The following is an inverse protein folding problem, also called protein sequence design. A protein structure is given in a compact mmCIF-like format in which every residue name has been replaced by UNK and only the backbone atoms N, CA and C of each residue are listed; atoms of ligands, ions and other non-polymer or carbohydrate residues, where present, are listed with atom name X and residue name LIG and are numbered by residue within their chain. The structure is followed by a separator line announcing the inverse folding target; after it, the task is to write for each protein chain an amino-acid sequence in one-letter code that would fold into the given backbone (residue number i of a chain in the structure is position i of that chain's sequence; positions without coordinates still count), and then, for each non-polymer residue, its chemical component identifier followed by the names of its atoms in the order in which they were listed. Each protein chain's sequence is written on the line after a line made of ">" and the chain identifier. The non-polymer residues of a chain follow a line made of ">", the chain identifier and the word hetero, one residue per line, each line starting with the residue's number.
data_IF_778023724904
#
_entry.id   IF_778023724904
#
_cell.length_a   1.000
_cell.length_b   1.000
_cell.length_c   1.000
_cell.angle_alpha   90.00
_cell.angle_beta   90.00
_cell.angle_gamma   90.00
#
_symmetry.space_group_name_H-M   'P 1'
#
loop_
_entity.id
_entity.type
_entity.pdbx_description
1 polymer ?
#
# COMPACT_ATOMS: atom_id res chain seq x y z
N UNK A 1 -19.24 17.95 -15.26
CA UNK A 1 -18.87 17.41 -14.41
C UNK A 1 -18.08 16.07 -15.00
N UNK A 2 -17.38 15.86 -15.46
CA UNK A 2 -16.36 14.69 -15.50
C UNK A 2 -16.08 13.64 -14.52
N UNK A 3 -16.52 12.41 -14.45
CA UNK A 3 -16.22 12.04 -13.31
C UNK A 3 -14.99 11.51 -13.30
N UNK A 4 -14.02 12.02 -12.49
CA UNK A 4 -12.63 12.45 -12.02
C UNK A 4 -12.19 10.45 -11.15
N UNK A 5 -11.15 9.87 -12.16
CA UNK A 5 -10.90 8.68 -11.68
C UNK A 5 -10.64 8.35 -10.29
N UNK A 6 -10.47 7.62 -9.66
CA UNK A 6 -10.08 7.41 -7.94
C UNK A 6 -9.17 6.47 -8.45
N UNK A 7 -8.29 6.25 -7.42
CA UNK A 7 -7.50 4.98 -7.43
C UNK A 7 -8.58 4.22 -7.15
N UNK A 8 -9.25 3.90 -6.69
CA UNK A 8 -10.31 2.69 -6.59
C UNK A 8 -10.76 2.40 -7.67
N UNK A 9 -11.01 2.61 -9.04
CA UNK A 9 -11.51 2.44 -10.00
C UNK A 9 -10.41 1.96 -11.02
N UNK A 10 -9.01 2.79 -11.07
CA UNK A 10 -8.51 2.22 -11.72
C UNK A 10 -7.66 0.76 -11.10
N UNK A 11 -8.14 0.65 -9.66
CA UNK A 11 -7.43 -0.59 -8.67
C UNK A 11 -8.12 -1.58 -9.16
N UNK A 12 -9.90 -1.73 -9.99
CA UNK A 12 -10.81 -2.38 -9.76
C UNK A 12 -10.33 -3.76 -9.89
N UNK A 13 -10.25 -3.85 -11.38
CA UNK A 13 -10.06 -5.14 -12.18
C UNK A 13 -8.86 -5.85 -11.33
N UNK A 14 -7.51 -5.27 -10.94
CA UNK A 14 -6.09 -5.86 -10.57
C UNK A 14 -6.40 -6.10 -9.01
N UNK A 15 -6.98 -5.52 -8.35
CA UNK A 15 -8.01 -6.34 -6.95
C UNK A 15 -8.41 -7.67 -6.92
N UNK A 16 -9.38 -8.05 -8.43
CA UNK A 16 -9.59 -9.16 -8.73
C UNK A 16 -9.02 -10.45 -8.81
N UNK A 17 -7.51 -10.14 -9.51
CA UNK A 17 -6.43 -10.70 -10.10
C UNK A 17 -6.26 -11.48 -8.91
N UNK A 18 -6.13 -13.24 -8.91
CA UNK A 18 -5.86 -14.35 -8.04
C UNK A 18 -4.28 -14.33 -7.37
N UNK A 19 -3.48 -13.46 -8.16
CA UNK A 19 -1.93 -13.30 -7.46
C UNK A 19 -2.46 -11.90 -6.65
N UNK A 20 -3.18 -11.10 -6.31
CA UNK A 20 -3.17 -10.18 -5.97
C UNK A 20 -3.93 -10.56 -4.46
N UNK A 21 -4.95 -11.27 -4.61
CA UNK A 21 -5.44 -12.03 -3.61
C UNK A 21 -4.59 -12.90 -2.80
N UNK A 22 -4.28 -13.56 -3.42
CA UNK A 22 -2.58 -14.37 -2.55
C UNK A 22 -2.24 -14.11 -2.23
N UNK A 23 -1.66 -12.87 -2.77
CA UNK A 23 -0.58 -11.88 -1.58
C UNK A 23 -1.06 -11.30 -0.53
N UNK A 24 -1.98 -10.70 -0.33
CA UNK A 24 -2.35 -10.22 0.79
C UNK A 24 -3.43 -11.27 1.88
N UNK A 25 -3.45 -12.31 1.05
CA UNK A 25 -3.68 -13.62 2.01
C UNK A 25 -2.65 -14.42 2.63
N UNK A 26 -1.34 -14.49 1.89
CA UNK A 26 0.00 -14.80 2.09
C UNK A 26 0.47 -14.00 3.48
N UNK A 27 0.81 -12.30 3.36
CA UNK A 27 1.02 -11.35 4.49
C UNK A 27 0.37 -11.41 5.48
N UNK A 28 -1.42 -11.87 5.56
CA UNK A 28 -1.87 -11.89 6.49
C UNK A 28 -1.85 -12.95 7.25
N UNK A 29 -1.51 -14.13 6.71
CA UNK A 29 -1.36 -15.68 7.52
C UNK A 29 0.02 -15.94 8.12
N UNK A 30 0.96 -14.95 7.49
CA UNK A 30 2.53 -14.14 8.00
C UNK A 30 2.32 -13.62 9.60
N UNK A 31 1.56 -12.31 9.30
CA UNK A 31 1.30 -11.84 10.68
C UNK A 31 0.76 -12.68 11.70
N UNK A 32 -0.33 -13.56 11.24
CA UNK A 32 -0.98 -14.29 12.46
C UNK A 32 -0.16 -15.52 12.81
N UNK A 33 0.71 -15.56 12.08
CA UNK A 33 1.69 -16.56 12.66
C UNK A 33 2.74 -16.27 13.17
N UNK A 34 2.71 -14.67 13.78
CA UNK A 34 3.78 -13.75 14.47
C UNK A 34 4.80 -13.59 13.99
N UNK A 35 4.83 -13.51 12.48
CA UNK A 35 6.29 -12.58 12.27
C UNK A 35 6.01 -11.57 12.26
N UNK A 36 6.69 -10.81 12.38
CA UNK A 36 6.96 -8.84 12.55
C UNK A 36 6.95 -8.73 10.63
N UNK A 37 5.85 -7.90 10.71
CA UNK A 37 5.96 -7.20 9.19
C UNK A 37 5.43 -5.65 9.08
N UNK A 38 6.72 -5.20 8.66
CA UNK A 38 6.21 -4.20 8.33
C UNK A 38 5.46 -3.31 7.00
N UNK A 39 4.92 -1.93 6.69
CA UNK A 39 4.32 -1.61 7.54
C UNK A 39 2.93 -2.39 8.81
N UNK A 40 2.19 -1.58 9.77
CA UNK A 40 1.23 -1.89 10.54
C UNK A 40 0.21 -2.63 9.32
N UNK A 41 -1.01 -3.39 9.07
CA UNK A 41 -1.77 -3.62 8.00
C UNK A 41 -2.24 -2.51 7.57
N UNK A 42 -2.94 -1.63 8.28
CA UNK A 42 -3.88 -0.27 8.02
C UNK A 42 -2.83 1.00 7.29
N UNK A 43 -1.27 0.60 7.35
CA UNK A 43 -0.53 2.22 7.12
C UNK A 43 -0.09 1.26 5.53
N UNK A 44 -0.40 0.24 4.90
CA UNK A 44 0.40 -0.82 3.74
C UNK A 44 0.32 0.12 2.46
N UNK A 45 -1.18 0.96 2.38
CA UNK A 45 -1.70 1.53 1.69
C UNK A 45 -1.60 3.08 1.52
N UNK A 46 -1.09 3.51 2.74
CA UNK A 46 -0.86 5.04 2.89
C UNK A 46 -0.38 6.32 1.88
N UNK A 47 0.25 5.90 0.78
CA UNK A 47 0.64 6.40 -0.18
C UNK A 47 -0.57 6.80 -1.57
N UNK A 48 -1.23 5.97 -1.39
CA UNK A 48 -2.73 6.26 -2.24
C UNK A 48 -3.45 6.96 -1.40
N UNK A 49 -3.37 7.01 -0.03
CA UNK A 49 -4.30 7.30 0.85
C UNK A 49 -4.75 8.93 1.04
N UNK A 50 -3.43 9.30 0.99
CA UNK A 50 -2.80 10.03 1.16
C UNK A 50 -2.85 11.39 -0.17
N UNK A 51 -2.79 11.01 -1.16
CA UNK A 51 -2.53 11.34 -2.53
C UNK A 51 -3.48 10.50 -3.20
N UNK A 52 -4.75 10.98 -3.70
CA UNK A 52 -5.70 10.49 -4.34
C UNK A 52 -5.26 11.02 -5.90
N UNK A 53 -5.93 9.85 -6.86
CA UNK A 53 -5.20 10.04 -8.48
C UNK A 53 -5.16 11.04 -8.71
N UNK A 54 -6.15 11.85 -8.36
CA UNK A 54 -5.90 13.52 -9.44
C UNK A 54 -5.23 14.25 -8.43
N UNK A 55 -4.67 14.35 -7.42
CA UNK A 55 -3.85 14.97 -6.94
C UNK A 55 -2.13 14.67 -7.38
N UNK A 56 -2.35 13.65 -7.95
CA UNK A 56 -1.03 13.37 -8.23
C UNK A 56 0.03 14.48 -8.98
N UNK A 57 0.76 14.72 -8.56
CA UNK A 57 2.25 15.52 -9.25
C UNK A 57 3.52 14.95 -9.61
N UNK A 58 3.94 14.39 -8.78
CA UNK A 58 4.97 13.90 -8.77
C UNK A 58 5.30 12.64 -7.81
N UNK A 59 5.89 11.59 -8.44
CA UNK A 59 5.97 9.88 -8.10
C UNK A 59 7.04 10.10 -7.92
N UNK A 60 7.55 9.77 -6.47
CA UNK A 60 9.16 9.49 -6.19
C UNK A 60 8.94 7.43 -5.81
N UNK A 61 9.98 6.94 -6.98
CA UNK A 61 9.67 5.27 -6.28
C UNK A 61 11.46 5.08 -4.75
N UNK A 62 10.45 4.05 -4.33
CA UNK A 62 11.45 3.49 -3.46
C UNK A 62 11.28 2.18 -4.27
N UNK A 63 12.26 1.27 -2.94
CA UNK A 63 12.34 -0.32 -3.18
C UNK A 63 11.58 -1.10 -2.29
N UNK A 64 11.32 -1.36 -0.82
CA UNK A 64 10.55 -1.70 0.18
C UNK A 64 10.80 -0.91 1.42
N UNK A 65 9.48 -1.03 2.12
CA UNK A 65 9.30 -0.57 3.46
C UNK A 65 11.23 -0.97 4.53
N UNK A 66 11.37 0.31 5.46
CA UNK A 66 11.87 0.12 6.30
C UNK A 66 11.50 -1.24 7.14
N UNK A 67 12.86 -1.76 7.87
CA UNK A 67 12.45 -3.14 8.45
C UNK A 67 12.81 -2.70 9.55
N UNK A 68 12.70 -1.77 10.74
CA UNK A 68 13.12 -1.65 11.75
C UNK A 68 11.52 -1.29 12.55
N UNK A 69 11.48 -1.59 13.81
CA UNK A 69 10.63 -0.95 14.43
C UNK A 69 10.03 0.99 14.67
N UNK A 70 8.63 1.21 13.93
CA UNK A 70 8.33 2.59 14.76
C UNK A 70 8.86 3.36 12.80
N UNK A 71 9.80 2.44 12.06
CA UNK A 71 10.17 3.33 10.57
C UNK A 71 9.04 3.47 9.84
N UNK A 72 8.60 2.09 9.55
CA UNK A 72 8.16 2.33 7.98
C UNK A 72 6.28 2.59 8.40
N UNK A 73 5.88 3.66 7.69
CA UNK A 73 4.56 3.80 7.61
C UNK A 73 3.16 3.98 6.55
N UNK A 74 4.10 3.42 5.10
CA UNK A 74 3.10 3.16 3.90
C UNK A 74 3.96 4.20 3.05
N UNK A 75 5.16 5.22 3.33
CA UNK A 75 5.54 6.18 2.23
C UNK A 75 6.73 5.70 2.01
N UNK A 76 7.34 5.61 0.41
CA UNK A 76 9.07 5.69 0.50
C UNK A 76 9.87 6.36 0.90
N UNK A 77 10.97 6.21 1.40
CA UNK A 77 11.77 7.13 2.24
C UNK A 77 11.16 7.85 3.90
N UNK A 78 10.23 7.88 3.58
CA UNK A 78 9.48 8.52 5.12
C UNK A 78 9.73 7.73 5.85
N UNK A 79 10.10 8.32 7.56
CA UNK A 79 10.15 7.51 8.54
C UNK A 79 9.04 8.18 9.70
N UNK A 80 8.78 7.84 11.04
CA UNK A 80 8.07 8.14 12.21
C UNK A 80 9.27 9.21 13.06
#
# INVERSE_FOLDING_TARGET
>A
MANELTWHDVLAEEKQQPYFLNTLQTVASERQSGVTIYPPQKDVFNAFRFTELGDVKVVILGQDPYHGPGQAHGLAFSVR
#
